data_IF_969717083012
#
_entry.id   IF_969717083012
#
_cell.length_a   1.000
_cell.length_b   1.000
_cell.length_c   1.000
_cell.angle_alpha   90.00
_cell.angle_beta   90.00
_cell.angle_gamma   90.00
#
_symmetry.space_group_name_H-M   'P 1'
#
loop_
_entity.id
_entity.type
_entity.pdbx_description
1 polymer ?
#
# COMPACT_ATOMS: atom_id res chain seq x y z
N UNK A 1 9.49 -12.98 -10.75
CA UNK A 1 8.54 -11.92 -11.03
C UNK A 1 8.51 -11.71 -12.51
N UNK A 2 7.67 -11.83 -12.86
CA UNK A 2 7.44 -11.91 -14.32
C UNK A 2 7.93 -10.90 -15.63
N UNK A 3 7.76 -10.03 -14.61
CA UNK A 3 8.05 -8.53 -15.87
C UNK A 3 9.99 -8.94 -15.65
N UNK A 4 10.54 -9.02 -14.68
CA UNK A 4 12.08 -9.73 -14.70
C UNK A 4 12.37 -10.42 -15.46
N UNK A 5 12.07 -11.76 -15.24
CA UNK A 5 11.71 -12.35 -16.40
C UNK A 5 11.49 -12.33 -17.77
N UNK A 6 10.45 -11.38 -18.27
CA UNK A 6 10.31 -10.68 -19.46
C UNK A 6 11.48 -10.12 -19.75
N UNK A 7 12.12 -9.52 -19.08
CA UNK A 7 13.20 -8.75 -19.41
C UNK A 7 14.36 -9.32 -19.94
N UNK A 8 14.70 -10.90 -19.75
CA UNK A 8 15.41 -11.80 -20.19
C UNK A 8 14.97 -12.46 -21.24
N UNK A 9 14.17 -12.25 -21.70
CA UNK A 9 13.41 -12.66 -22.78
C UNK A 9 14.02 -12.46 -24.45
N UNK A 10 14.73 -13.28 -24.67
CA UNK A 10 15.38 -12.74 -26.02
C UNK A 10 14.56 -11.79 -27.55
N UNK A 11 13.63 -12.50 -27.16
CA UNK A 11 12.04 -12.23 -28.16
C UNK A 11 11.39 -10.64 -27.69
N UNK A 12 11.74 -9.61 -27.38
CA UNK A 12 11.54 -8.49 -27.19
C UNK A 12 12.26 -7.57 -28.32
N UNK A 13 11.87 -6.64 -29.10
CA UNK A 13 12.33 -5.67 -29.71
C UNK A 13 13.38 -4.43 -28.44
N UNK A 14 13.83 -3.56 -28.73
CA UNK A 14 14.72 -3.00 -27.52
C UNK A 14 13.54 -1.59 -27.07
N UNK A 15 12.76 -1.55 -28.13
CA UNK A 15 11.43 -0.52 -28.05
C UNK A 15 10.21 -1.47 -26.76
N UNK A 16 9.68 -2.62 -27.05
CA UNK A 16 9.30 -3.20 -25.90
C UNK A 16 9.93 -3.20 -24.78
N UNK A 17 11.32 -3.06 -24.76
CA UNK A 17 12.26 -3.94 -23.77
C UNK A 17 11.94 -2.59 -22.46
N UNK A 18 12.28 -1.08 -23.42
CA UNK A 18 12.04 -0.18 -22.62
C UNK A 18 11.02 0.71 -22.60
N UNK A 19 10.01 0.29 -23.04
CA UNK A 19 8.16 0.36 -22.34
C UNK A 19 8.35 -0.58 -21.45
N UNK A 20 8.70 -1.85 -21.04
CA UNK A 20 8.57 -2.69 -19.85
C UNK A 20 9.53 -1.75 -18.73
N UNK A 21 10.54 -1.31 -18.83
CA UNK A 21 11.49 -0.64 -17.86
C UNK A 21 10.67 0.29 -17.26
N UNK A 22 10.58 1.62 -18.52
CA UNK A 22 10.33 2.72 -18.03
C UNK A 22 8.78 2.64 -17.42
N UNK A 23 7.86 2.02 -17.83
CA UNK A 23 6.53 1.61 -17.09
C UNK A 23 6.33 0.71 -16.26
N UNK A 24 6.56 -0.60 -16.04
CA UNK A 24 6.64 -1.24 -15.29
C UNK A 24 7.51 -1.20 -14.13
N UNK A 25 8.70 -0.69 -14.31
CA UNK A 25 9.73 -0.73 -13.43
C UNK A 25 10.05 0.49 -12.60
N UNK A 26 9.68 1.40 -13.52
CA UNK A 26 10.04 2.99 -13.06
C UNK A 26 8.70 3.80 -12.88
N UNK A 27 7.61 3.11 -13.42
CA UNK A 27 6.86 3.32 -13.10
C UNK A 27 6.55 4.73 -13.63
N UNK A 28 6.28 5.20 -14.93
CA UNK A 28 5.98 6.39 -15.39
C UNK A 28 4.79 6.16 -15.88
N UNK A 29 4.17 7.18 -16.67
CA UNK A 29 2.80 7.09 -17.61
C UNK A 29 2.79 6.75 -18.73
N UNK A 30 2.22 6.23 -19.57
CA UNK A 30 2.44 5.86 -20.82
C UNK A 30 2.27 7.42 -21.98
N UNK A 31 1.80 8.37 -20.63
CA UNK A 31 1.89 9.35 -22.07
C UNK A 31 3.76 9.85 -21.81
N UNK A 32 4.05 9.72 -20.75
CA UNK A 32 5.69 10.43 -20.52
C UNK A 32 6.57 9.38 -21.13
N UNK A 33 6.01 8.11 -20.91
CA UNK A 33 6.79 7.21 -22.10
C UNK A 33 6.70 7.22 -23.51
N UNK A 34 5.73 7.76 -23.82
CA UNK A 34 5.26 8.21 -25.25
C UNK A 34 5.99 9.66 -25.61
N UNK A 35 6.42 10.32 -25.35
CA UNK A 35 7.36 11.38 -25.32
C UNK A 35 8.64 10.94 -25.23
N UNK A 36 9.10 10.19 -23.93
CA UNK A 36 10.32 9.92 -24.07
C UNK A 36 10.81 9.18 -25.46
N UNK A 37 10.13 8.22 -25.87
CA UNK A 37 10.58 7.88 -27.24
C UNK A 37 9.58 8.13 -28.38
N UNK A 38 9.38 9.42 -28.33
CA UNK A 38 8.56 10.21 -29.62
C UNK A 38 7.90 9.23 -30.43
N UNK A 39 6.52 8.79 -29.51
CA UNK A 39 5.75 8.21 -29.98
C UNK A 39 4.37 8.21 -28.98
N UNK A 40 3.15 8.43 -29.71
CA UNK A 40 2.31 8.30 -29.19
C UNK A 40 1.80 7.29 -27.85
N UNK A 41 1.28 7.53 -26.67
CA UNK A 41 0.06 7.99 -25.83
C UNK A 41 -0.64 6.31 -26.24
N UNK A 42 -1.68 6.12 -26.87
CA UNK A 42 -2.24 5.11 -28.01
C UNK A 42 -1.00 3.80 -28.64
N UNK A 43 0.31 4.92 -28.77
CA UNK A 43 1.32 3.37 -29.68
C UNK A 43 1.73 2.68 -28.58
N UNK A 44 1.91 3.80 -27.43
CA UNK A 44 2.88 2.85 -25.87
C UNK A 44 1.92 1.81 -25.70
N UNK A 45 0.76 1.85 -25.24
CA UNK A 45 -0.81 1.40 -25.06
C UNK A 45 -0.30 -0.05 -25.64
N UNK A 46 -0.56 0.29 -27.23
CA UNK A 46 -0.88 -0.64 -28.02
C UNK A 46 0.12 -1.75 -28.02
N UNK A 47 1.53 -1.36 -28.07
CA UNK A 47 2.89 -2.23 -27.91
C UNK A 47 2.92 -2.86 -27.02
N UNK A 48 2.61 -2.18 -25.91
CA UNK A 48 2.30 -2.86 -24.10
C UNK A 48 0.96 -4.03 -24.24
N UNK A 49 0.10 -3.94 -24.42
CA UNK A 49 -0.79 -4.96 -24.48
C UNK A 49 -0.61 -5.96 -25.60
N UNK A 50 0.15 -5.90 -26.44
CA UNK A 50 0.61 -6.71 -27.39
C UNK A 50 1.89 -7.78 -27.20
N UNK A 51 2.86 -7.06 -26.26
CA UNK A 51 3.84 -7.91 -25.58
C UNK A 51 3.20 -8.49 -24.06
N UNK A 52 2.50 -8.10 -23.60
CA UNK A 52 2.16 -8.82 -22.64
C UNK A 52 1.12 -9.97 -23.22
N UNK A 53 -0.01 -9.68 -24.02
CA UNK A 53 -0.39 -10.80 -24.78
C UNK A 53 0.48 -11.85 -25.30
N UNK A 54 1.57 -11.63 -26.20
CA UNK A 54 2.77 -12.74 -26.37
C UNK A 54 3.55 -13.41 -25.26
N UNK A 55 3.38 -12.38 -24.06
CA UNK A 55 4.20 -13.11 -22.90
C UNK A 55 3.40 -14.07 -22.25
N UNK A 56 1.75 -13.75 -22.20
CA UNK A 56 1.12 -14.64 -21.44
C UNK A 56 1.02 -16.21 -22.82
N UNK A 57 0.73 -16.03 -23.73
CA UNK A 57 1.36 -17.37 -24.74
C UNK A 57 2.49 -18.03 -24.27
N UNK A 58 3.77 -17.23 -24.24
CA UNK A 58 5.00 -17.87 -24.02
C UNK A 58 4.96 -18.56 -22.31
N UNK A 59 4.88 -17.35 -21.69
CA UNK A 59 4.43 -18.80 -20.34
C UNK A 59 3.69 -19.96 -20.12
N UNK A 60 2.65 -19.80 -20.68
CA UNK A 60 1.37 -20.56 -21.10
C UNK A 60 1.74 -21.60 -21.23
N UNK A 61 2.62 -21.88 -22.64
CA UNK A 61 3.37 -23.11 -22.98
C UNK A 61 4.48 -23.60 -22.05
N UNK A 62 4.45 -23.21 -21.76
CA UNK A 62 6.13 -23.74 -20.18
C UNK A 62 5.34 -24.23 -18.91
N UNK A 63 4.14 -24.64 -19.09
CA UNK A 63 3.34 -24.66 -17.69
C UNK A 63 3.47 -23.56 -17.07
N UNK A 64 3.95 -22.50 -16.79
CA UNK A 64 4.15 -21.48 -16.07
C UNK A 64 2.62 -20.92 -16.50
N UNK A 65 1.54 -21.55 -15.94
CA UNK A 65 0.35 -20.74 -15.58
C UNK A 65 0.58 -19.80 -14.76
N UNK A 66 -0.28 -18.62 -15.06
CA UNK A 66 -0.68 -17.52 -14.08
C UNK A 66 -1.53 -18.31 -13.10
N UNK A 67 -0.89 -17.86 -11.45
CA UNK A 67 -2.34 -18.26 -11.23
C UNK A 67 -3.22 -17.39 -11.56
N UNK A 68 -4.48 -18.25 -12.52
CA UNK A 68 -6.36 -17.71 -12.15
C UNK A 68 -5.69 -16.00 -11.42
N UNK A 69 -6.18 -14.70 -11.97
CA UNK A 69 -7.02 -14.41 -11.04
C UNK A 69 -7.98 -15.52 -10.97
N UNK A 70 -8.02 -15.80 -9.25
CA UNK A 70 -9.17 -15.97 -8.72
C UNK A 70 -9.85 -14.60 -8.41
N UNK A 71 -11.06 -14.73 -8.86
CA UNK A 71 -11.87 -13.30 -8.49
C UNK A 71 -12.26 -13.20 -6.94
N UNK A 72 -10.53 -13.06 -6.11
CA UNK A 72 -10.39 -11.86 -5.33
C UNK A 72 -10.72 -10.87 -5.90
N UNK A 73 -12.01 -10.26 -5.48
CA UNK A 73 -12.47 -9.01 -6.11
C UNK A 73 -11.56 -7.87 -6.00
N UNK A 74 -11.59 -6.90 -5.99
CA UNK A 74 -10.77 -5.27 -6.17
C UNK A 74 -9.94 -5.54 -4.76
N UNK A 75 -8.70 -5.41 -5.03
CA UNK A 75 -7.57 -4.99 -3.68
C UNK A 75 -8.04 -4.09 -2.93
N UNK A 76 -9.61 -3.54 -2.86
CA UNK A 76 -9.78 -3.09 -2.08
C UNK A 76 -10.27 -3.89 -1.15
N UNK A 77 -9.20 -4.49 0.29
CA UNK A 77 -9.25 -3.40 1.51
C UNK A 77 -8.35 -4.16 2.60
N UNK A 78 -7.62 -2.92 2.83
CA UNK A 78 -6.90 -2.61 4.03
C UNK A 78 -5.27 -3.14 4.88
N UNK A 79 -4.86 -3.98 4.11
CA UNK A 79 -3.48 -4.63 4.43
C UNK A 79 -2.23 -3.21 3.72
N UNK A 80 -1.50 -2.37 4.49
CA UNK A 80 -0.99 -2.29 4.72
C UNK A 80 0.65 -2.13 5.22
N UNK A 81 1.61 -1.72 4.28
CA UNK A 81 3.19 -2.46 4.73
C UNK A 81 3.29 -1.61 6.04
N UNK A 82 3.39 -2.45 6.86
CA UNK A 82 4.27 -1.80 8.22
C UNK A 82 5.40 -0.78 7.97
N UNK A 83 4.62 0.61 8.84
CA UNK A 83 5.69 1.82 9.25
C UNK A 83 7.25 1.44 8.60
N UNK A 84 7.62 0.87 9.72
CA UNK A 84 9.13 0.54 9.62
C UNK A 84 9.71 0.07 8.42
N UNK A 85 8.85 -1.12 7.89
CA UNK A 85 9.11 -1.56 6.33
C UNK A 85 9.68 0.20 5.06
N UNK A 86 8.14 0.24 5.65
CA UNK A 86 7.94 1.66 4.68
C UNK A 86 9.52 2.29 4.78
N UNK A 87 9.59 2.71 5.92
CA UNK A 87 11.08 3.78 6.11
C UNK A 87 12.23 3.19 5.98
N UNK A 88 12.51 1.95 6.33
CA UNK A 88 13.76 0.93 5.99
C UNK A 88 13.50 1.08 4.29
N UNK A 89 12.71 0.88 3.67
CA UNK A 89 12.71 0.98 2.23
C UNK A 89 13.06 2.17 1.27
N UNK A 90 12.38 2.94 2.15
CA UNK A 90 12.77 4.69 1.57
C UNK A 90 14.01 4.85 1.64
N UNK A 91 15.21 4.42 3.07
CA UNK A 91 16.56 4.74 3.23
C UNK A 91 17.29 3.87 2.44
N UNK A 92 16.84 2.53 2.04
CA UNK A 92 17.78 1.49 1.69
C UNK A 92 17.25 0.65 0.70
N UNK A 93 15.96 1.24 -0.21
CA UNK A 93 15.57 0.69 -1.05
C UNK A 93 15.94 1.05 -2.72
N UNK A 94 16.98 1.92 -3.00
CA UNK A 94 17.17 2.98 -4.07
C UNK A 94 16.07 3.37 -4.49
N UNK A 95 15.20 3.84 -4.08
CA UNK A 95 13.84 4.60 -4.69
C UNK A 95 14.40 5.93 -4.87
N UNK A 96 13.83 6.63 -5.56
CA UNK A 96 14.16 8.11 -6.03
C UNK A 96 13.49 9.16 -4.63
N UNK A 97 13.88 10.18 -4.86
CA UNK A 97 13.45 10.73 -4.33
C UNK A 97 11.57 11.46 -4.31
N UNK A 98 10.94 11.32 -5.00
CA UNK A 98 10.02 11.81 -5.51
C UNK A 98 8.90 10.51 -4.88
N UNK A 99 9.25 9.32 -5.24
CA UNK A 99 8.80 8.27 -5.22
C UNK A 99 8.87 7.86 -3.46
N UNK A 100 9.99 8.46 -3.12
CA UNK A 100 10.36 7.80 -1.44
C UNK A 100 8.90 9.09 -0.41
N UNK A 101 8.82 10.60 -1.14
CA UNK A 101 7.93 11.75 -0.90
C UNK A 101 6.88 11.04 -1.50
N UNK A 102 6.20 10.48 -2.21
CA UNK A 102 4.92 9.40 -2.26
C UNK A 102 4.18 8.48 -1.46
N UNK A 103 5.80 7.73 -0.88
CA UNK A 103 5.59 6.45 0.08
C UNK A 103 5.18 7.10 1.73
N UNK A 104 5.95 8.16 1.64
CA UNK A 104 5.98 9.07 3.08
C UNK A 104 4.70 9.27 3.05
N UNK A 105 4.15 10.58 2.42
CA UNK A 105 2.84 11.02 2.36
C UNK A 105 1.57 9.85 2.20
N UNK A 106 1.88 8.64 1.70
CA UNK A 106 0.19 7.54 1.43
C UNK A 106 0.86 7.07 2.95
N UNK A 107 1.53 6.45 2.99
CA UNK A 107 1.82 5.41 4.25
C UNK A 107 2.09 5.79 5.84
N UNK A 108 2.67 6.87 5.54
CA UNK A 108 3.30 7.36 7.14
C UNK A 108 2.38 8.57 7.73
N UNK A 109 2.25 9.53 6.82
CA UNK A 109 0.94 10.97 6.63
C UNK A 109 -0.44 10.20 6.52
N UNK A 110 -0.82 9.32 6.04
CA UNK A 110 -2.21 8.40 5.25
C UNK A 110 -2.76 9.44 4.42
N UNK A 111 -2.34 10.26 3.44
CA UNK A 111 -2.54 11.01 2.57
C UNK A 111 -3.73 9.97 1.67
N UNK A 112 -4.60 10.75 0.70
CA UNK A 112 -5.42 10.18 0.00
C UNK A 112 -4.97 10.55 -1.56
N UNK A 113 -5.00 9.48 -2.34
CA UNK A 113 -4.62 9.81 -3.69
C UNK A 113 -4.67 10.92 -3.74
N UNK A 114 -5.71 11.87 -4.62
CA UNK A 114 -5.85 12.53 -4.14
C UNK A 114 -5.25 14.06 -3.51
N UNK A 115 -5.08 14.02 -2.65
CA UNK A 115 -3.56 15.22 -1.88
C UNK A 115 -2.85 14.81 -2.36
N UNK A 116 -2.13 13.63 -2.61
CA UNK A 116 -0.77 13.05 -2.99
C UNK A 116 -0.92 14.32 -4.44
N UNK A 117 -1.64 13.47 -5.54
CA UNK A 117 -1.72 13.66 -6.86
C UNK A 117 -2.04 15.55 -6.60
N UNK A 118 -2.59 16.26 -5.92
CA UNK A 118 -2.69 17.56 -6.34
C UNK A 118 -1.07 18.32 -5.72
N UNK A 119 -0.35 17.22 -4.69
CA UNK A 119 1.18 18.08 -4.43
C UNK A 119 2.31 17.57 -5.41
N UNK A 120 1.94 16.85 -6.31
CA UNK A 120 2.87 16.88 -7.45
C UNK A 120 2.23 17.18 -8.58
N UNK A 121 1.19 18.01 -8.82
CA UNK A 121 0.53 18.00 -10.08
C UNK A 121 0.30 16.94 -10.76
N UNK A 122 -0.29 15.82 -10.66
CA UNK A 122 -0.11 14.37 -11.52
C UNK A 122 -1.63 13.82 -11.14
N UNK A 123 -2.02 13.05 -11.83
CA UNK A 123 -3.36 12.58 -11.95
C UNK A 123 -3.52 11.58 -10.48
N UNK A 124 -4.89 11.34 -9.84
CA UNK A 124 -5.18 10.84 -9.25
C UNK A 124 -4.95 8.69 -9.50
N UNK A 125 -5.19 8.33 -10.38
CA UNK A 125 -4.78 7.37 -11.39
C UNK A 125 -3.56 7.15 -11.39
N UNK A 126 -2.25 8.36 -11.95
CA UNK A 126 -1.04 7.99 -12.09
C UNK A 126 -0.29 7.79 -10.62
N UNK A 127 -0.82 7.94 -9.32
CA UNK A 127 -0.24 7.77 -7.77
C UNK A 127 -0.90 6.53 -7.70
N UNK A 128 -1.87 5.97 -8.10
CA UNK A 128 -2.39 4.85 -7.78
C UNK A 128 -1.68 3.62 -8.62
N UNK A 129 -0.95 4.40 -9.98
CA UNK A 129 -0.22 3.49 -10.61
C UNK A 129 0.77 3.33 -10.03
N UNK A 130 2.01 4.21 -9.77
CA UNK A 130 3.26 4.81 -9.02
C UNK A 130 3.05 3.56 -7.95
N UNK A 131 2.26 4.11 -7.02
CA UNK A 131 2.13 3.22 -5.58
C UNK A 131 1.93 1.65 -5.61
N UNK A 132 1.52 1.26 -6.86
CA UNK A 132 0.79 -0.59 -7.24
C UNK A 132 2.57 -0.28 -7.23
N UNK A 133 3.47 0.09 -8.16
CA UNK A 133 4.82 0.19 -8.32
C UNK A 133 5.46 -0.43 -7.09
N UNK A 134 5.88 0.80 -6.55
CA UNK A 134 6.23 0.84 -5.24
C UNK A 134 5.91 -0.32 -4.21
N UNK A 135 4.90 -0.59 -3.84
CA UNK A 135 4.81 -2.00 -3.50
C UNK A 135 5.51 -3.16 -3.76
N UNK A 136 5.24 -2.97 -5.08
CA UNK A 136 6.08 -4.36 -5.91
C UNK A 136 7.14 -4.77 -5.37
N UNK A 137 7.98 -3.23 -5.72
CA UNK A 137 9.46 -3.56 -5.25
C UNK A 137 9.73 -3.23 -3.99
N UNK A 138 8.95 -2.78 -2.81
CA UNK A 138 8.88 -3.12 -1.77
C UNK A 138 8.90 -4.73 -1.12
N UNK A 139 8.00 -5.69 -1.88
CA UNK A 139 8.13 -6.68 -1.32
C UNK A 139 9.53 -7.42 -2.11
N UNK A 140 10.17 -6.93 -3.40
CA UNK A 140 11.43 -7.59 -3.75
C UNK A 140 12.36 -7.22 -2.82
N UNK A 141 11.90 -6.16 -2.42
CA UNK A 141 13.73 -5.63 -1.45
C UNK A 141 13.35 -6.64 0.04
N UNK A 142 12.30 -6.40 0.36
CA UNK A 142 12.22 -7.15 1.67
C UNK A 142 12.37 -8.49 1.27
N UNK A 143 12.07 -9.64 0.05
CA UNK A 143 12.27 -10.89 -0.25
C UNK A 143 13.91 -10.81 -0.69
N UNK A 144 14.61 -9.98 -1.18
CA UNK A 144 15.92 -10.05 -0.99
C UNK A 144 16.60 -10.00 0.11
N UNK A 145 16.53 -9.19 1.09
CA UNK A 145 17.07 -8.58 2.28
C UNK A 145 16.27 -9.77 3.74
N UNK A 146 16.05 -10.90 3.17
CA UNK A 146 15.12 -11.43 4.13
C UNK A 146 14.31 -10.95 4.94
N UNK A 147 13.65 -10.05 4.86
CA UNK A 147 12.88 -8.95 5.79
C UNK A 147 11.54 -9.52 5.88
N UNK A 148 10.64 -9.81 6.48
CA UNK A 148 9.72 -10.31 6.89
C UNK A 148 8.27 -9.29 6.10
N UNK A 149 7.73 -9.46 5.15
CA UNK A 149 6.35 -8.57 4.82
C UNK A 149 5.95 -8.54 5.60
N UNK A 150 6.19 -7.55 6.91
CA UNK A 150 4.52 -7.34 7.56
C UNK A 150 3.59 -6.62 7.18
N UNK A 151 2.43 -6.46 7.27
CA UNK A 151 1.39 -5.53 6.86
C UNK A 151 0.25 -5.24 8.45
N UNK A 152 0.13 -3.95 8.67
CA UNK A 152 -0.85 -3.65 9.52
C UNK A 152 -2.25 -3.15 8.67
N UNK A 153 -2.89 -3.35 9.49
CA UNK A 153 -4.91 -3.41 8.62
C UNK A 153 -5.12 -2.35 8.94
N UNK A 154 -4.97 -1.71 7.79
CA UNK A 154 -5.74 -0.31 7.73
C UNK A 154 -7.58 -0.04 8.40
N UNK A 155 -7.79 -1.52 8.30
CA UNK A 155 -9.35 -1.65 9.14
C UNK A 155 -9.73 -1.26 10.49
N UNK A 156 -8.59 -1.66 11.32
CA UNK A 156 -8.46 -1.39 12.49
C UNK A 156 -7.64 -0.45 13.10
N UNK A 157 -7.81 0.72 12.28
CA UNK A 157 -8.97 1.38 12.96
C UNK A 157 -9.33 3.10 12.24
N UNK A 158 -8.43 3.07 10.92
CA UNK A 158 -8.59 4.33 9.97
C UNK A 158 -7.75 5.48 10.84
N UNK A 159 -6.73 4.72 11.68
CA UNK A 159 -5.84 5.75 12.29
C UNK A 159 -4.36 5.89 11.93
N UNK A 160 -3.98 6.76 11.46
CA UNK A 160 -2.25 7.23 10.74
C UNK A 160 -1.60 7.17 11.71
N UNK A 161 -0.27 6.71 11.53
CA UNK A 161 1.19 6.58 12.68
C UNK A 161 0.98 8.10 13.33
N UNK A 162 0.73 9.35 12.24
CA UNK A 162 1.09 10.84 12.87
C UNK A 162 -0.31 11.14 13.53
N UNK A 163 -1.47 10.91 13.64
CA UNK A 163 -2.55 10.91 14.27
C UNK A 163 -2.31 10.14 15.45
N UNK A 164 -1.75 9.09 15.91
CA UNK A 164 -0.83 8.36 17.03
C UNK A 164 -0.20 9.05 17.87
N UNK A 165 0.84 9.29 17.11
CA UNK A 165 1.96 10.80 17.76
C UNK A 165 1.33 11.77 18.50
N UNK A 166 0.02 12.28 17.54
CA UNK A 166 -0.53 13.62 18.34
C UNK A 166 -0.86 13.01 19.27
N UNK A 167 -2.16 11.87 19.19
CA UNK A 167 -2.76 11.45 20.36
C UNK A 167 -1.58 11.46 21.46
N UNK A 168 -0.66 10.27 21.55
CA UNK A 168 0.23 10.60 22.46
C UNK A 168 0.65 11.51 23.09
N UNK A 169 0.92 12.10 22.55
CA UNK A 169 1.64 13.96 22.83
C UNK A 169 0.42 14.27 23.64
N UNK A 170 -1.15 13.45 23.27
CA UNK A 170 -2.03 14.78 24.07
C UNK A 170 -2.82 14.15 24.99
N UNK A 171 -2.42 12.50 25.41
CA UNK A 171 -3.42 12.21 26.43
C UNK A 171 -2.62 11.60 27.78
N UNK A 172 -2.71 11.76 28.38
CA UNK A 172 -2.25 11.16 29.65
C UNK A 172 -2.28 9.66 29.82
N UNK A 173 -1.23 8.88 28.95
CA UNK A 173 -1.35 7.36 29.53
C UNK A 173 -0.32 6.96 30.31
N UNK A 174 -0.15 5.84 30.62
CA UNK A 174 0.85 5.17 31.71
C UNK A 174 2.01 4.62 30.82
N UNK A 175 3.15 4.86 30.52
CA UNK A 175 4.54 4.62 30.26
C UNK A 175 4.68 3.13 29.22
N UNK A 176 3.55 2.54 30.21
CA UNK A 176 3.69 0.56 29.60
C UNK A 176 2.65 0.87 28.34
N UNK A 177 1.64 1.65 28.49
CA UNK A 177 0.46 1.85 27.39
C UNK A 177 0.81 2.50 25.94
N UNK A 178 1.65 3.55 26.21
CA UNK A 178 2.28 4.59 25.30
C UNK A 178 3.26 3.88 24.22
N UNK A 179 4.24 2.47 25.16
CA UNK A 179 5.28 1.68 24.54
C UNK A 179 4.18 1.06 23.86
N UNK A 180 2.95 0.02 24.13
CA UNK A 180 2.32 -0.69 23.42
C UNK A 180 2.50 -0.80 21.99
N UNK A 181 1.06 1.39 22.21
CA UNK A 181 0.63 2.03 21.29
C UNK A 181 1.57 2.32 20.38
N UNK A 182 2.80 2.81 20.90
CA UNK A 182 4.17 3.13 19.69
C UNK A 182 4.20 1.89 18.85
N UNK A 183 4.82 0.92 19.49
CA UNK A 183 5.01 -0.46 19.01
C UNK A 183 4.13 -1.12 17.98
N UNK A 184 3.19 -0.58 18.33
CA UNK A 184 2.19 -1.54 17.31
C UNK A 184 1.95 -0.66 16.56
N UNK A 185 1.70 0.93 16.17
CA UNK A 185 1.59 1.54 15.16
C UNK A 185 2.65 2.40 15.05
N UNK A 186 3.69 2.55 15.53
CA UNK A 186 4.47 3.08 14.85
C UNK A 186 6.02 2.40 13.74
N UNK A 187 6.08 0.92 15.22
CA UNK A 187 6.95 0.06 15.08
C UNK A 187 6.64 -1.21 14.10
N UNK A 188 5.63 -1.12 14.08
CA UNK A 188 4.67 -2.45 13.36
C UNK A 188 4.85 -3.46 14.19
N UNK A 189 5.12 -3.81 15.12
CA UNK A 189 5.12 -5.22 16.03
C UNK A 189 3.99 -5.92 16.03
N UNK A 190 3.70 -6.86 15.87
CA UNK A 190 2.13 -7.56 15.85
C UNK A 190 2.03 -7.86 17.34
N UNK A 191 0.46 -7.98 17.17
CA UNK A 191 -0.11 -8.44 18.96
C UNK A 191 0.77 -9.44 19.90
N UNK A 192 1.30 -10.37 19.04
CA UNK A 192 2.28 -11.43 19.68
C UNK A 192 3.47 -11.04 20.11
N UNK A 193 4.16 -10.66 19.27
CA UNK A 193 5.47 -9.73 19.96
C UNK A 193 5.54 -8.72 20.73
N UNK A 194 4.34 -7.90 20.79
CA UNK A 194 3.92 -6.96 22.00
C UNK A 194 3.70 -7.87 23.26
N UNK A 195 2.85 -8.88 23.40
CA UNK A 195 2.56 -9.26 24.25
C UNK A 195 3.40 -10.06 25.00
N UNK A 196 4.50 -10.53 24.59
CA UNK A 196 5.43 -11.27 24.64
C UNK A 196 6.70 -10.34 25.49
N UNK A 197 6.86 -9.10 25.06
CA UNK A 197 7.81 -7.64 25.39
C UNK A 197 7.29 -7.58 26.77
N UNK A 198 5.87 -6.99 26.87
CA UNK A 198 5.60 -6.33 27.99
C UNK A 198 4.56 -7.30 29.12
N UNK A 199 4.31 -8.73 28.86
CA UNK A 199 3.87 -9.93 29.47
C UNK A 199 2.42 -9.45 29.77
N UNK A 200 1.80 -8.79 28.44
CA UNK A 200 0.58 -8.43 28.39
C UNK A 200 -0.47 -9.04 27.84
N UNK A 201 -1.94 -9.23 27.99
CA UNK A 201 -2.61 -10.14 26.90
C UNK A 201 -3.26 -9.55 25.72
N UNK A 202 -3.20 -9.86 24.54
CA UNK A 202 -3.62 -9.66 23.31
C UNK A 202 -5.53 -9.02 23.66
N UNK A 203 -6.00 -8.79 24.40
CA UNK A 203 -7.44 -8.14 25.25
C UNK A 203 -6.85 -6.72 25.40
N UNK A 204 -5.72 -6.99 26.11
CA UNK A 204 -5.44 -6.05 26.46
C UNK A 204 -4.97 -4.78 25.62
N UNK A 205 -4.14 -5.39 24.67
CA UNK A 205 -3.47 -4.33 23.55
C UNK A 205 -4.51 -4.07 22.66
N UNK A 206 -5.64 -4.85 22.59
CA UNK A 206 -7.15 -4.67 21.74
C UNK A 206 -8.22 -3.71 22.02
N UNK A 207 -7.65 -3.81 23.53
CA UNK A 207 -8.87 -2.44 24.66
C UNK A 207 -7.75 -1.07 24.21
N UNK A 208 -6.48 -0.76 24.80
CA UNK A 208 -6.06 0.39 24.16
C UNK A 208 -6.31 0.78 22.78
N UNK A 209 -5.93 -0.44 22.01
CA UNK A 209 -6.24 -0.06 20.44
C UNK A 209 -7.89 0.66 19.89
N UNK A 210 -8.70 0.04 20.71
CA UNK A 210 -10.20 0.59 20.68
C UNK A 210 -10.60 1.90 21.30
N UNK A 211 -9.80 2.62 22.19
CA UNK A 211 -9.64 3.80 23.00
C UNK A 211 -9.04 4.36 22.47
N UNK A 212 -8.14 4.23 21.79
CA UNK A 212 -7.28 5.30 20.37
C UNK A 212 -8.15 5.61 19.74
N UNK A 213 -8.77 5.01 19.23
CA UNK A 213 -9.69 5.22 18.12
C UNK A 213 -10.80 5.56 17.88
N UNK A 214 -11.71 5.46 19.44
CA UNK A 214 -12.77 5.74 19.64
C UNK A 214 -12.68 7.55 20.11
N UNK A 215 -11.39 8.06 20.89
CA UNK A 215 -10.83 9.12 21.19
C UNK A 215 -11.00 9.96 19.84
N UNK A 216 -10.06 9.73 18.68
CA UNK A 216 -9.85 10.41 17.47
C UNK A 216 -10.82 10.40 16.71
N UNK A 217 -12.03 9.49 16.43
CA UNK A 217 -12.89 9.70 16.27
C UNK A 217 -13.95 10.86 16.49
N UNK A 218 -13.97 10.60 18.28
CA UNK A 218 -14.10 12.28 19.18
C UNK A 218 -13.84 13.17 18.59
N UNK A 219 -12.39 13.65 18.63
CA UNK A 219 -11.86 15.16 18.33
C UNK A 219 -12.04 14.98 16.65
N UNK A 220 -12.47 14.25 15.87
CA UNK A 220 -12.58 14.52 14.53
C UNK A 220 -14.05 14.92 14.58
N UNK A 221 -15.27 14.29 15.52
CA UNK A 221 -16.40 14.92 15.15
C UNK A 221 -16.70 16.33 15.81
N UNK A 222 -15.92 17.03 16.41
CA UNK A 222 -15.88 18.22 16.95
C UNK A 222 -14.93 19.14 15.70
N UNK A 223 -14.24 18.88 14.79
CA UNK A 223 -13.76 19.94 14.02
C UNK A 223 -14.82 19.62 12.54
N UNK A 224 -15.04 20.80 11.96
CA UNK A 224 -15.63 21.59 10.42
C UNK A 224 -15.56 20.85 9.58
N UNK A 225 -15.25 19.76 9.70
CA UNK A 225 -14.78 18.15 8.25
C UNK A 225 -15.33 17.08 8.69
N UNK A 226 -16.88 17.27 9.13
CA UNK A 226 -17.69 15.82 8.94
C UNK A 226 -17.57 15.55 7.54
N UNK A 227 -16.97 14.15 8.00
CA UNK A 227 -17.31 13.43 6.54
C UNK A 227 -15.88 12.82 5.91
N UNK A 228 -14.76 12.12 6.81
CA UNK A 228 -13.56 11.27 6.44
C UNK A 228 -14.10 9.87 6.45
N UNK A 229 -14.70 9.31 7.14
CA UNK A 229 -15.33 7.84 7.32
C UNK A 229 -16.65 7.55 7.68
N UNK A 230 -17.51 6.95 7.03
CA UNK A 230 -18.59 6.61 7.09
C UNK A 230 -18.85 5.47 8.13
N UNK A 231 -19.74 5.63 9.25
CA UNK A 231 -20.41 4.65 10.16
C UNK A 231 -20.28 3.28 9.89
N UNK A 232 -20.03 2.36 10.12
CA UNK A 232 -20.16 0.61 9.75
C UNK A 232 -22.08 1.31 9.78
N UNK A 233 -22.32 1.00 8.54
CA UNK A 233 -23.95 0.58 8.62
C UNK A 233 -24.73 -0.70 9.75
N UNK A 234 -24.89 -0.23 10.77
CA UNK A 234 -25.79 -1.09 11.56
C UNK A 234 -27.19 -1.09 10.85
N UNK A 235 -27.21 -1.52 9.84
CA UNK A 235 -28.85 -2.07 9.50
C UNK A 235 -28.56 -3.07 8.30
N UNK A 236 -28.63 -4.01 8.26
CA UNK A 236 -29.55 -4.81 7.45
C UNK A 236 -29.06 -6.31 8.56
N UNK A 237 -29.87 -6.87 9.42
CA UNK A 237 -30.91 -8.02 9.80
C UNK A 237 -32.04 -8.22 9.34
N UNK A 238 -31.66 -9.08 7.96
CA UNK A 238 -32.79 -9.69 7.56
C UNK A 238 -33.40 -10.43 8.48
N UNK A 239 -34.56 -10.48 8.47
CA UNK A 239 -35.43 -11.77 9.37
C UNK A 239 -35.19 -12.91 8.70
N UNK A 240 -35.20 -13.83 10.04
CA UNK A 240 -35.14 -15.18 9.88
C UNK A 240 -36.60 -15.59 9.34
N UNK A 241 -36.88 -16.09 8.16
CA UNK A 241 -37.87 -16.67 7.26
C UNK A 241 -38.08 -18.59 7.79
N UNK A 242 -38.80 -18.82 8.50
CA UNK A 242 -39.35 -20.35 9.01
C UNK A 242 -40.83 -19.91 8.93
N UNK A 243 -41.94 -21.41 8.72
CA UNK A 243 -41.91 -22.02 9.41
C UNK A 243 -41.48 -23.31 8.32
#
# INVERSE_FOLDING_TARGET
DMVEQLLQWEGLSEKERTILELHDLQGMAMKDVGEMLNISESRVSQVHKQLLARARKFFARRGIHRPRHTSHGPLHTHTIPAPNIVKQFIVQGNVNQENSRILKMYYLEGKTDAQIAATFGLSDSAIGQRRKVLLKLMRQFCTKNNIPMSYVTRKSHGVTPEEVKQFLAQVNLNEQDTSILTMYYLDGKTDAQIAEEFDVTGSHIGELRRRLVQQIRESDANGPSASKYPAPNKEQALPASSP
#
